data_IF_570131321733
#
_entry.id   IF_570131321733
#
_cell.length_a   1.000
_cell.length_b   1.000
_cell.length_c   1.000
_cell.angle_alpha   90.00
_cell.angle_beta   90.00
_cell.angle_gamma   90.00
#
_symmetry.space_group_name_H-M   'P 1'
#
loop_
_entity.id
_entity.type
_entity.pdbx_description
1 polymer ?
#
# COMPACT_ATOMS: atom_id res chain seq x y z
N UNK A 1 -30.28 4.77 -4.91
CA UNK A 1 -29.57 5.76 -4.06
C UNK A 1 -28.26 5.17 -5.28
N UNK A 2 -27.40 6.57 -5.28
CA UNK A 2 -26.07 6.31 -6.09
C UNK A 2 -24.93 5.68 -5.70
N UNK A 3 -24.67 4.35 -5.84
CA UNK A 3 -23.37 3.91 -5.26
C UNK A 3 -22.12 4.21 -5.80
N UNK A 4 -21.42 5.20 -4.91
CA UNK A 4 -20.40 6.40 -5.50
C UNK A 4 -19.41 5.03 -5.56
N UNK A 5 -19.03 4.65 -6.69
CA UNK A 5 -18.20 3.58 -6.68
C UNK A 5 -16.57 4.88 -6.48
N UNK A 6 -15.72 4.41 -5.61
CA UNK A 6 -14.31 4.91 -5.14
C UNK A 6 -13.38 5.19 -6.44
N UNK A 7 -13.40 6.35 -7.22
CA UNK A 7 -12.46 6.04 -8.37
C UNK A 7 -10.79 5.73 -8.21
N UNK A 8 -10.17 5.43 -7.14
CA UNK A 8 -9.00 5.13 -6.88
C UNK A 8 -8.87 4.19 -5.62
N UNK A 9 -9.94 3.37 -5.33
CA UNK A 9 -9.33 2.56 -4.20
C UNK A 9 -10.57 1.93 -4.28
N UNK A 10 -10.39 1.01 -2.30
CA UNK A 10 -11.93 0.44 -2.30
C UNK A 10 -12.82 1.37 -1.46
N UNK A 11 -13.38 0.60 -1.36
CA UNK A 11 -15.38 1.90 -0.36
C UNK A 11 -14.56 1.86 0.75
N UNK A 12 -14.40 2.91 1.68
CA UNK A 12 -14.36 2.82 3.08
C UNK A 12 -15.32 3.58 4.00
N UNK A 13 -15.27 2.95 5.25
CA UNK A 13 -16.27 3.77 5.82
C UNK A 13 -16.20 5.26 6.15
N UNK A 14 -17.50 6.12 6.04
CA UNK A 14 -17.48 7.22 6.06
C UNK A 14 -16.77 8.02 4.94
N UNK A 15 -16.72 7.32 3.38
CA UNK A 15 -16.05 8.24 2.12
C UNK A 15 -16.82 9.13 1.57
N UNK A 16 -18.17 8.71 1.79
CA UNK A 16 -19.09 10.01 1.33
C UNK A 16 -18.96 11.02 1.70
N UNK A 17 -19.26 11.06 3.16
CA UNK A 17 -19.23 12.28 4.36
C UNK A 17 -18.12 12.41 3.83
N UNK A 18 -16.52 12.03 4.34
CA UNK A 18 -15.46 12.77 3.96
C UNK A 18 -15.13 13.80 2.44
N UNK A 19 -15.79 12.70 1.25
CA UNK A 19 -15.69 13.69 0.04
C UNK A 19 -16.51 15.21 0.16
N UNK A 20 -17.48 15.31 0.40
CA UNK A 20 -18.06 16.50 0.71
C UNK A 20 -17.66 17.42 1.57
N UNK A 21 -16.36 17.10 2.48
CA UNK A 21 -15.73 18.16 3.16
C UNK A 21 -13.97 18.84 3.82
N UNK A 22 -13.97 17.31 2.68
CA UNK A 22 -12.48 17.34 2.50
C UNK A 22 -11.83 17.58 0.56
N UNK A 23 -10.48 18.13 0.57
CA UNK A 23 -9.85 18.29 -0.29
C UNK A 23 -9.54 16.79 -1.02
N UNK A 24 -9.83 16.70 -2.74
CA UNK A 24 -9.28 15.36 -3.27
C UNK A 24 -7.77 14.79 -2.68
N UNK A 25 -7.00 15.28 -2.10
CA UNK A 25 -5.86 15.09 -1.34
C UNK A 25 -6.32 14.17 -0.29
N UNK A 26 -6.65 14.99 0.68
CA UNK A 26 -7.14 14.62 2.37
C UNK A 26 -8.10 13.30 2.18
N UNK A 27 -8.97 13.46 1.10
CA UNK A 27 -9.59 11.84 0.50
C UNK A 27 -8.78 10.71 0.49
N UNK A 28 -8.35 10.58 -0.55
CA UNK A 28 -6.97 10.13 -0.53
C UNK A 28 -6.22 9.26 0.08
N UNK A 29 -5.80 10.30 1.02
CA UNK A 29 -5.18 9.82 2.32
C UNK A 29 -5.71 9.55 3.22
N UNK A 30 -7.17 9.75 3.60
CA UNK A 30 -8.14 9.18 3.95
C UNK A 30 -8.47 7.64 3.95
N UNK A 31 -8.60 7.30 2.43
CA UNK A 31 -8.66 5.89 1.87
C UNK A 31 -7.61 5.32 1.94
N UNK A 32 -6.38 5.60 2.29
CA UNK A 32 -5.21 5.27 2.24
C UNK A 32 -4.77 4.38 3.66
N UNK A 33 -5.39 5.88 4.31
CA UNK A 33 -5.23 5.11 6.15
C UNK A 33 -5.76 3.95 6.00
N UNK A 34 -7.42 4.16 5.81
CA UNK A 34 -8.39 3.33 6.42
C UNK A 34 -7.94 1.72 5.70
N UNK A 35 -7.83 2.09 4.63
CA UNK A 35 -7.08 0.50 4.00
C UNK A 35 -5.93 -0.25 4.40
N UNK A 36 -5.13 0.59 4.85
CA UNK A 36 -3.53 0.29 5.51
C UNK A 36 -3.41 -0.53 6.63
N UNK A 37 -5.05 0.28 7.53
CA UNK A 37 -4.71 0.25 9.04
C UNK A 37 -5.40 -1.44 8.66
N UNK A 38 -6.69 -1.38 8.43
CA UNK A 38 -7.28 -2.70 7.85
C UNK A 38 -6.48 -3.90 7.37
N UNK A 39 -5.21 -3.26 6.23
CA UNK A 39 -4.43 -4.51 6.14
C UNK A 39 -3.25 -4.75 6.90
N UNK A 40 -3.53 -3.89 8.23
CA UNK A 40 -1.95 -4.00 9.14
C UNK A 40 -2.95 -4.58 10.25
N UNK A 41 -4.39 -4.84 10.33
CA UNK A 41 -5.03 -5.37 11.48
C UNK A 41 -5.46 -6.72 10.99
N UNK A 42 -5.03 -7.14 9.62
CA UNK A 42 -5.25 -8.25 9.07
C UNK A 42 -4.48 -9.92 9.36
N UNK A 43 -3.32 -10.01 9.82
CA UNK A 43 -2.32 -10.58 10.33
C UNK A 43 -3.09 -11.30 11.75
N UNK A 44 -3.58 -10.26 12.49
CA UNK A 44 -4.11 -10.87 13.45
C UNK A 44 -5.17 -11.83 13.64
N UNK A 45 -5.40 -11.85 12.78
CA UNK A 45 -7.27 -12.97 12.34
C UNK A 45 -6.72 -13.55 11.47
N UNK A 46 -5.99 -13.56 10.47
CA UNK A 46 -5.27 -14.59 9.62
C UNK A 46 -4.23 -15.18 9.99
N UNK A 47 -4.30 -16.55 9.86
CA UNK A 47 -3.06 -17.69 9.76
C UNK A 47 -1.90 -16.92 8.83
N UNK A 48 -0.53 -16.99 9.33
CA UNK A 48 0.71 -16.39 8.02
C UNK A 48 0.80 -17.82 7.52
N UNK A 49 0.24 -18.82 7.11
CA UNK A 49 0.13 -19.62 5.89
C UNK A 49 -0.58 -19.28 5.06
N UNK A 50 -1.27 -18.04 5.48
CA UNK A 50 -2.69 -17.24 4.39
C UNK A 50 -2.07 -16.15 4.28
N UNK A 51 -1.03 -15.63 3.88
CA UNK A 51 -1.20 -14.00 4.31
C UNK A 51 0.32 -13.96 4.28
N UNK A 52 0.84 -13.16 3.63
CA UNK A 52 2.42 -12.99 3.10
C UNK A 52 2.38 -11.29 2.91
N UNK A 53 3.34 -10.73 4.00
CA UNK A 53 3.53 -9.10 4.04
C UNK A 53 4.58 -8.76 3.20
N UNK A 54 4.59 -7.71 2.01
CA UNK A 54 5.52 -8.21 1.66
C UNK A 54 6.00 -6.22 1.49
N UNK A 55 7.22 -5.52 1.66
CA UNK A 55 7.65 -4.38 1.55
C UNK A 55 7.78 -3.93 0.08
N UNK A 56 7.27 -2.77 -0.35
CA UNK A 56 8.11 -2.96 -1.58
C UNK A 56 9.22 -2.37 -1.95
N UNK A 57 10.47 -1.46 -0.83
CA UNK A 57 11.54 -1.32 -0.46
C UNK A 57 12.33 -2.32 -0.42
N UNK A 58 12.10 -3.40 0.30
CA UNK A 58 12.53 -4.87 0.43
C UNK A 58 12.39 -5.62 -0.66
N UNK A 59 11.75 -6.01 -1.51
CA UNK A 59 11.03 -6.13 -3.18
C UNK A 59 12.35 -5.70 -3.90
N UNK A 60 12.66 -4.68 -3.85
CA UNK A 60 12.87 -3.68 -5.24
C UNK A 60 14.71 -3.87 -4.82
N UNK A 61 15.16 -3.88 -3.60
CA UNK A 61 16.34 -4.06 -3.07
C UNK A 61 17.10 -5.25 -3.08
N UNK A 62 15.75 -6.55 -3.28
CA UNK A 62 16.23 -7.87 -2.72
C UNK A 62 14.90 -8.71 -3.64
N UNK A 63 14.93 -8.68 -5.24
CA UNK A 63 14.12 -8.93 -5.41
C UNK A 63 13.92 -10.36 -5.99
N UNK A 64 15.00 -11.71 -6.08
CA UNK A 64 15.40 -12.91 -6.18
C UNK A 64 14.82 -13.97 -4.72
N UNK A 65 15.23 -12.76 -3.55
CA UNK A 65 14.91 -13.30 -2.50
C UNK A 65 13.56 -12.99 -2.16
N UNK A 66 12.76 -12.09 -2.08
CA UNK A 66 11.34 -12.01 -2.49
C UNK A 66 10.63 -12.75 -3.22
N UNK A 67 11.08 -13.08 -4.72
CA UNK A 67 9.97 -13.55 -5.50
C UNK A 67 10.52 -15.17 -5.02
N UNK A 68 11.31 -15.53 -4.59
CA UNK A 68 12.01 -17.03 -3.97
C UNK A 68 10.88 -17.50 -2.92
N UNK A 69 10.36 -16.07 -1.90
CA UNK A 69 9.86 -16.28 -0.78
C UNK A 69 8.80 -16.89 -0.79
N UNK A 70 8.23 -15.79 -1.87
CA UNK A 70 6.34 -15.83 -2.32
C UNK A 70 6.07 -17.55 -3.12
N UNK A 71 7.15 -17.59 -3.56
CA UNK A 71 6.71 -18.87 -4.59
C UNK A 71 7.00 -20.07 -3.34
N UNK A 72 8.16 -20.24 -2.46
CA UNK A 72 7.75 -21.16 -1.01
C UNK A 72 6.63 -20.79 -0.59
N UNK A 73 5.85 -19.62 -0.36
CA UNK A 73 4.49 -19.30 0.15
C UNK A 73 3.32 -19.87 -0.70
N UNK A 74 3.35 -19.66 -1.79
CA UNK A 74 2.48 -20.24 -3.05
C UNK A 74 3.00 -21.55 -2.98
N UNK A 75 3.62 -22.64 -2.48
CA UNK A 75 4.09 -24.06 -3.03
C UNK A 75 4.46 -24.33 -3.77
N UNK A 76 5.19 -25.47 -4.56
CA UNK A 76 5.95 -26.30 -5.69
C UNK A 76 5.44 -25.72 -6.83
N UNK A 77 4.34 -25.54 -7.19
CA UNK A 77 3.36 -25.54 -8.40
C UNK A 77 4.52 -24.51 -9.12
N UNK A 78 4.75 -23.68 -8.43
CA UNK A 78 5.38 -22.33 -9.60
C UNK A 78 6.86 -22.26 -10.27
N UNK A 79 6.76 -22.37 -11.45
CA UNK A 79 8.43 -22.26 -11.35
C UNK A 79 8.72 -21.01 -11.56
N UNK A 80 10.33 -20.83 -11.13
CA UNK A 80 10.79 -19.62 -10.89
C UNK A 80 11.92 -19.23 -11.68
N UNK A 81 12.50 -20.18 -12.37
CA UNK A 81 13.32 -19.22 -13.47
C UNK A 81 13.08 -18.70 -14.50
N UNK A 82 11.35 -18.63 -15.46
CA UNK A 82 11.04 -17.97 -15.70
C UNK A 82 10.21 -16.52 -15.64
N UNK A 83 10.00 -16.61 -14.28
CA UNK A 83 9.10 -15.09 -13.21
C UNK A 83 10.90 -14.37 -13.38
N UNK A 84 11.84 -14.84 -12.41
CA UNK A 84 13.19 -13.62 -12.69
C UNK A 84 13.80 -13.30 -13.41
N UNK A 85 13.75 -14.48 -14.56
CA UNK A 85 14.22 -13.64 -16.27
C UNK A 85 12.92 -12.31 -16.88
N UNK A 86 11.94 -12.41 -15.96
CA UNK A 86 10.93 -11.40 -16.71
C UNK A 86 10.71 -9.82 -15.48
N UNK A 87 11.55 -10.21 -14.62
CA UNK A 87 11.25 -9.18 -13.28
C UNK A 87 12.42 -8.09 -14.27
N UNK A 88 11.30 -7.17 -14.44
CA UNK A 88 12.18 -5.68 -15.12
C UNK A 88 11.77 -4.57 -13.80
N UNK A 89 12.61 -4.31 -12.75
CA UNK A 89 12.21 -3.90 -11.71
C UNK A 89 12.40 -2.27 -12.27
N UNK A 90 11.96 -1.55 -12.78
CA UNK A 90 11.59 0.31 -12.77
C UNK A 90 11.72 0.48 -11.08
N UNK A 91 13.09 1.24 -10.59
CA UNK A 91 12.79 2.09 -9.47
C UNK A 91 12.32 2.99 -9.49
N UNK A 92 11.26 4.09 -8.82
CA UNK A 92 10.75 4.96 -9.44
C UNK A 92 12.10 5.99 -8.49
N UNK A 93 12.27 7.15 -9.29
CA UNK A 93 13.43 7.68 -9.04
C UNK A 93 13.05 9.31 -7.89
N UNK A 94 12.14 9.26 -7.67
CA UNK A 94 11.05 10.41 -6.91
C UNK A 94 10.52 9.84 -6.13
N UNK A 95 10.31 10.49 -4.53
CA UNK A 95 9.60 10.18 -2.86
C UNK A 95 8.63 10.97 -3.56
N UNK A 96 7.17 10.28 -3.11
CA UNK A 96 6.34 11.73 -3.09
C UNK A 96 5.60 12.59 -2.43
N UNK A 97 6.94 12.40 -1.75
CA UNK A 97 7.61 13.73 -0.89
C UNK A 97 8.01 15.25 -1.51
N UNK A 98 9.00 14.60 -2.56
CA UNK A 98 9.79 15.99 -3.33
C UNK A 98 8.51 16.22 -4.16
N UNK A 99 7.38 15.65 -4.53
CA UNK A 99 6.57 16.02 -5.58
C UNK A 99 5.28 16.76 -4.83
N UNK A 100 5.17 17.30 -3.31
CA UNK A 100 4.32 17.90 -2.76
C UNK A 100 4.83 19.17 -2.23
N UNK A 101 4.12 19.69 -2.07
CA UNK A 101 4.30 21.28 -1.39
C UNK A 101 3.91 21.23 0.29
N UNK A 102 4.68 21.73 0.85
CA UNK A 102 4.55 21.80 2.36
C UNK A 102 3.33 21.90 3.02
N UNK A 103 2.26 22.63 2.25
CA UNK A 103 0.62 22.43 2.67
C UNK A 103 0.13 20.52 2.48
N UNK A 104 0.19 20.55 1.16
CA UNK A 104 0.12 19.25 1.25
C UNK A 104 0.57 18.58 1.81
N UNK A 105 1.72 18.60 2.05
CA UNK A 105 2.25 17.26 3.18
C UNK A 105 1.88 17.31 4.47
N UNK A 106 1.44 18.46 4.67
CA UNK A 106 1.14 18.89 6.14
C UNK A 106 -0.50 17.87 6.62
N UNK A 107 -1.73 17.82 5.20
CA UNK A 107 -2.85 17.88 5.24
C UNK A 107 -2.36 16.07 5.14
N UNK A 108 -1.62 15.40 4.03
CA UNK A 108 -1.59 13.70 4.25
C UNK A 108 -0.88 13.56 5.53
N UNK A 109 -0.26 14.25 6.27
CA UNK A 109 0.14 13.81 7.98
C UNK A 109 -0.13 13.78 8.84
N UNK A 110 -1.40 14.85 8.60
CA UNK A 110 -2.65 15.12 9.31
C UNK A 110 -3.40 13.84 9.66
N UNK A 111 -3.70 13.36 8.45
CA UNK A 111 -4.57 11.69 8.37
C UNK A 111 -3.48 10.92 8.48
N UNK A 112 -2.46 10.43 7.93
CA UNK A 112 -1.73 9.46 7.85
C UNK A 112 -0.92 9.32 8.44
N UNK A 113 -0.26 10.12 9.13
CA UNK A 113 1.28 10.69 9.23
C UNK A 113 1.85 9.16 10.63
N UNK A 114 0.55 9.05 11.60
CA UNK A 114 0.79 8.17 12.22
C UNK A 114 1.32 6.60 11.47
N UNK A 115 0.22 6.47 10.64
CA UNK A 115 0.43 5.09 10.01
C UNK A 115 1.65 5.05 9.17
N UNK A 116 2.14 6.05 8.91
CA UNK A 116 3.37 5.90 7.89
C UNK A 116 4.46 5.94 8.45
N UNK A 117 4.19 6.86 9.96
CA UNK A 117 5.65 6.40 10.84
C UNK A 117 5.61 5.04 11.52
N UNK A 118 4.50 4.38 11.48
CA UNK A 118 4.93 2.66 12.15
C UNK A 118 5.08 2.34 10.78
N UNK A 119 5.05 2.14 9.81
CA UNK A 119 5.29 1.72 8.64
C UNK A 119 6.36 2.35 8.18
N UNK A 120 7.98 2.77 8.48
CA UNK A 120 8.81 3.24 8.47
C UNK A 120 9.25 4.52 7.45
N UNK A 121 8.01 5.12 7.30
CA UNK A 121 7.78 6.24 6.15
C UNK A 121 8.08 7.68 6.70
N UNK A 122 9.44 8.14 6.96
CA UNK A 122 9.73 9.25 7.57
C UNK A 122 9.65 10.09 6.74
#
# INVERSE_FOLDING_TARGET
GFVWESPWGPSVPGLTEVMRSHSLLQVAAYQWFVSVSCALAFPIVCPTARYLELRYEELIAKPEDHIRHIQQFLGDQYDSEGVLERVNIMAGGYTWRELMSPEELSDVEAIAGHTLRLLGYQ
#
